data_IF_399625619643
#
_entry.id   IF_399625619643
#
_cell.length_a   1.000
_cell.length_b   1.000
_cell.length_c   1.000
_cell.angle_alpha   90.00
_cell.angle_beta   90.00
_cell.angle_gamma   90.00
#
_symmetry.space_group_name_H-M   'P 1'
#
loop_
_entity.id
_entity.type
_entity.pdbx_description
1 polymer ?
#
# COMPACT_ATOMS: atom_id res chain seq x y z
N UNK A 1 -1.18 -1.41 7.36
CA UNK A 1 -1.49 -0.28 6.90
C UNK A 1 -1.42 0.51 7.95
N UNK A 2 -1.06 1.85 8.16
CA UNK A 2 -1.36 3.24 8.71
C UNK A 2 -1.78 4.32 7.78
N UNK A 3 -2.64 5.51 8.21
CA UNK A 3 -3.19 5.94 7.36
C UNK A 3 -2.32 7.75 8.03
N UNK A 4 -2.09 8.73 7.25
CA UNK A 4 -1.83 10.16 7.17
C UNK A 4 -2.60 10.79 7.15
N UNK A 5 -3.04 11.92 7.50
CA UNK A 5 -3.77 12.87 7.08
C UNK A 5 -3.43 13.90 5.74
N UNK A 6 -2.16 13.65 5.65
CA UNK A 6 -1.78 15.05 4.81
C UNK A 6 0.42 14.42 4.98
N UNK A 7 0.62 15.44 4.12
CA UNK A 7 2.11 15.31 3.94
C UNK A 7 3.03 15.68 5.26
N UNK A 8 2.27 17.01 6.26
CA UNK A 8 2.98 17.28 7.38
C UNK A 8 2.89 16.20 8.90
N UNK A 9 1.50 15.20 8.54
CA UNK A 9 1.98 14.27 9.35
C UNK A 9 2.92 12.76 9.15
N UNK A 10 3.00 12.59 7.37
CA UNK A 10 3.87 11.11 7.45
C UNK A 10 5.74 11.82 7.02
N UNK A 11 5.70 13.08 7.30
CA UNK A 11 6.89 13.83 7.39
C UNK A 11 7.64 13.57 8.85
N UNK A 12 6.02 13.79 9.93
CA UNK A 12 6.58 14.25 11.13
C UNK A 12 6.60 12.57 11.76
N UNK A 13 6.25 11.48 10.90
CA UNK A 13 6.63 10.15 11.31
C UNK A 13 8.02 9.71 10.55
N UNK A 14 8.17 9.77 9.60
CA UNK A 14 9.30 9.64 8.82
C UNK A 14 9.85 10.71 7.44
N UNK A 15 11.03 11.75 7.99
CA UNK A 15 11.08 12.66 7.40
C UNK A 15 11.75 12.46 6.36
N UNK A 16 12.45 11.21 6.31
CA UNK A 16 13.68 11.12 5.05
C UNK A 16 12.46 10.18 3.78
N UNK A 17 11.24 9.33 4.31
CA UNK A 17 11.07 9.12 3.43
C UNK A 17 9.47 9.87 3.20
N UNK A 18 9.16 11.06 3.41
CA UNK A 18 8.21 12.20 2.93
C UNK A 18 9.10 12.50 2.38
N UNK A 19 10.49 13.05 2.25
CA UNK A 19 11.69 13.87 1.43
C UNK A 19 11.60 13.09 0.19
N UNK A 20 12.18 11.95 0.19
CA UNK A 20 12.03 10.96 -0.80
C UNK A 20 10.80 10.94 -1.74
N UNK A 21 9.71 10.80 -1.15
CA UNK A 21 8.51 10.99 -2.11
C UNK A 21 8.59 12.40 -2.89
N UNK A 22 8.55 13.19 -1.94
CA UNK A 22 8.10 14.48 -2.12
C UNK A 22 9.12 14.88 -3.77
N UNK A 23 10.67 14.48 -3.51
CA UNK A 23 11.34 14.48 -4.46
C UNK A 23 11.51 13.67 -5.84
N UNK A 24 10.47 12.64 -5.17
CA UNK A 24 10.13 11.71 -6.50
C UNK A 24 8.97 11.90 -7.59
N UNK A 25 7.93 12.61 -6.47
CA UNK A 25 6.50 12.95 -7.39
C UNK A 25 6.36 14.24 -7.89
N UNK A 26 7.21 15.07 -6.76
CA UNK A 26 7.14 16.80 -6.75
C UNK A 26 5.68 16.98 -6.04
N UNK A 27 5.57 18.33 -5.61
CA UNK A 27 4.72 19.06 -4.99
C UNK A 27 3.13 18.99 -5.61
N UNK A 28 2.53 18.40 -5.17
CA UNK A 28 0.83 18.68 -5.87
C UNK A 28 -0.30 18.41 -4.37
N UNK A 29 -1.56 18.21 -5.37
CA UNK A 29 -2.86 18.68 -4.32
C UNK A 29 -2.48 17.35 -3.40
N UNK A 30 -2.03 16.47 -3.61
CA UNK A 30 -1.86 14.90 -2.80
C UNK A 30 -1.10 15.59 -1.14
N UNK A 31 -0.64 16.54 -1.08
CA UNK A 31 -0.05 16.75 -0.13
C UNK A 31 -0.62 17.40 0.94
N UNK A 32 -2.10 18.02 0.65
CA UNK A 32 -3.23 18.19 1.86
C UNK A 32 -3.94 16.95 1.88
N UNK A 33 -3.69 15.58 1.15
CA UNK A 33 -4.50 14.30 1.65
C UNK A 33 -3.85 13.08 2.04
N UNK A 34 -5.15 12.45 2.34
CA UNK A 34 -4.33 11.49 2.70
C UNK A 34 -4.04 10.38 1.89
N UNK A 35 -2.49 9.77 3.12
CA UNK A 35 -1.66 8.73 1.89
C UNK A 35 -1.95 7.51 3.10
N UNK A 36 -1.81 6.83 2.58
CA UNK A 36 -1.70 4.98 3.01
C UNK A 36 -0.74 4.90 3.19
N UNK A 37 -0.04 4.40 3.94
CA UNK A 37 0.84 3.69 3.89
C UNK A 37 0.98 2.33 4.62
N UNK A 38 1.77 0.96 3.86
CA UNK A 38 2.14 0.03 4.28
C UNK A 38 3.99 0.17 4.47
N UNK A 39 4.40 -1.12 5.77
CA UNK A 39 5.77 -1.19 6.44
C UNK A 39 6.56 -1.69 4.93
N UNK A 40 5.99 -2.42 4.45
CA UNK A 40 7.02 -3.25 3.07
C UNK A 40 5.71 -3.57 2.23
N UNK A 41 6.49 -3.96 0.81
CA UNK A 41 5.69 -4.68 -0.36
C UNK A 41 4.83 -5.62 0.17
N UNK A 42 5.21 -6.43 1.40
CA UNK A 42 4.00 -7.59 1.60
C UNK A 42 3.11 -7.04 2.28
N UNK A 43 2.87 -5.83 2.92
CA UNK A 43 2.46 -5.69 3.98
C UNK A 43 1.21 -5.28 3.13
N UNK A 44 1.36 -4.43 1.66
CA UNK A 44 0.91 -3.87 0.92
C UNK A 44 -0.10 -5.05 0.26
N UNK A 45 0.69 -6.08 -0.25
CA UNK A 45 -0.06 -6.88 -0.84
C UNK A 45 -0.78 -7.90 -0.25
N UNK A 46 -0.81 -8.01 1.42
CA UNK A 46 -1.57 -8.60 2.20
C UNK A 46 -2.48 -7.96 2.04
N UNK A 47 -2.63 -6.34 3.01
CA UNK A 47 -3.68 -5.49 2.24
C UNK A 47 -4.33 -5.59 1.56
N UNK A 48 -4.18 -5.57 -0.55
CA UNK A 48 -4.76 -5.97 -1.43
C UNK A 48 -5.20 -7.39 -1.44
N UNK A 49 -5.03 -8.50 -0.68
CA UNK A 49 -6.28 -9.50 -0.22
C UNK A 49 -6.61 -9.34 0.40
N UNK A 50 -6.70 -8.88 1.54
CA UNK A 50 -8.28 -9.07 2.82
C UNK A 50 -8.66 -7.69 2.61
N UNK A 51 -8.54 -6.45 1.85
CA UNK A 51 -8.88 -5.49 2.63
C UNK A 51 -9.01 -4.25 1.15
N UNK A 52 -8.47 -4.40 0.18
CA UNK A 52 -7.96 -3.79 -0.45
C UNK A 52 -8.76 -4.36 -2.28
N UNK A 53 -7.59 -4.22 -3.18
CA UNK A 53 -8.77 -5.01 -4.49
C UNK A 53 -9.38 -6.50 -4.67
N UNK A 54 -8.59 -7.28 -4.53
CA UNK A 54 -9.23 -8.48 -4.29
C UNK A 54 -10.51 -8.97 -3.42
N UNK A 55 -10.14 -8.11 -2.17
CA UNK A 55 -11.50 -8.61 -1.30
C UNK A 55 -12.91 -7.69 -2.14
N UNK A 56 -13.04 -6.79 -2.77
CA UNK A 56 -13.50 -6.41 -3.61
C UNK A 56 -14.58 -7.26 -4.49
N UNK A 57 -13.78 -8.56 -4.87
CA UNK A 57 -13.85 -9.31 -5.77
C UNK A 57 -14.10 -10.88 -5.05
N UNK A 58 -13.67 -10.99 -4.27
CA UNK A 58 -13.76 -12.35 -3.37
C UNK A 58 -13.52 -12.28 -1.55
N UNK A 59 -14.68 -13.29 -1.56
CA UNK A 59 -15.56 -12.99 0.00
C UNK A 59 -13.65 -13.68 0.65
N UNK A 60 -13.09 -12.54 1.08
CA UNK A 60 -11.81 -13.04 2.23
C UNK A 60 -12.20 -13.24 2.99
N UNK A 61 -13.21 -13.35 3.96
CA UNK A 61 -13.90 -13.50 5.20
C UNK A 61 -14.46 -14.81 5.21
N UNK A 62 -14.84 -15.37 4.39
CA UNK A 62 -15.51 -16.41 4.22
C UNK A 62 -15.30 -17.39 5.40
N UNK A 63 -16.54 -17.93 5.79
CA UNK A 63 -16.02 -18.80 6.55
C UNK A 63 -15.77 -20.34 5.76
N UNK A 64 -14.77 -20.77 5.81
CA UNK A 64 -14.23 -21.92 5.17
C UNK A 64 -14.85 -23.21 5.99
N UNK A 65 -15.65 -23.39 7.42
CA UNK A 65 -16.14 -24.81 7.84
C UNK A 65 -15.25 -25.08 8.20
N UNK A 66 -14.06 -25.30 8.71
CA UNK A 66 -12.98 -26.00 9.49
C UNK A 66 -12.26 -26.52 7.96
N UNK A 67 -12.23 -26.34 6.94
CA UNK A 67 -11.28 -26.39 5.94
C UNK A 67 -10.13 -25.72 6.17
N UNK A 68 -8.83 -25.17 5.53
CA UNK A 68 -7.87 -24.46 5.33
C UNK A 68 -8.48 -23.15 4.91
N UNK A 69 -8.33 -22.32 5.62
CA UNK A 69 -7.84 -21.09 4.80
C UNK A 69 -7.09 -20.59 3.23
N UNK A 70 -6.94 -20.94 2.39
CA UNK A 70 -6.66 -20.70 1.14
C UNK A 70 -6.02 -19.46 1.10
N UNK A 71 -6.30 -18.76 1.46
CA UNK A 71 -5.72 -17.10 1.64
C UNK A 71 -3.71 -17.04 2.74
N UNK A 72 -4.10 -18.13 3.63
CA UNK A 72 -2.88 -18.27 4.16
C UNK A 72 -1.75 -19.07 3.02
N UNK A 73 -2.26 -19.47 2.08
CA UNK A 73 -1.08 -19.73 0.88
C UNK A 73 -0.96 -19.55 -0.22
N UNK A 74 -0.76 -17.95 -0.09
CA UNK A 74 -0.85 -17.22 -0.80
C UNK A 74 1.02 -16.67 -0.37
N UNK A 75 1.81 -16.77 -1.52
CA UNK A 75 3.06 -16.56 -1.88
C UNK A 75 3.06 -14.79 -1.87
N UNK A 76 2.76 -14.23 -0.62
CA UNK A 76 2.94 -12.82 -0.38
C UNK A 76 4.00 -12.44 -1.40
N UNK A 77 5.23 -13.15 -0.77
CA UNK A 77 6.19 -12.09 -1.20
C UNK A 77 6.63 -11.85 -2.96
N UNK A 78 6.08 -13.05 -3.80
CA UNK A 78 5.85 -12.89 -4.94
C UNK A 78 4.77 -12.19 -5.30
N UNK A 79 3.75 -12.18 -4.85
CA UNK A 79 1.95 -11.25 -5.10
C UNK A 79 2.72 -10.38 -5.07
N UNK A 80 3.51 -9.49 -4.07
CA UNK A 80 4.18 -8.11 -3.52
C UNK A 80 4.89 -7.64 -5.11
N UNK A 81 5.70 -8.23 -5.34
CA UNK A 81 6.53 -8.30 -6.51
C UNK A 81 5.95 -7.92 -7.55
N UNK A 82 5.07 -8.99 -8.12
CA UNK A 82 4.34 -8.70 -9.31
C UNK A 82 3.22 -7.56 -8.90
N UNK A 83 2.71 -7.23 -8.03
CA UNK A 83 2.09 -5.95 -8.08
C UNK A 83 2.60 -4.76 -8.17
N UNK A 84 3.61 -4.77 -7.58
CA UNK A 84 4.66 -3.49 -7.38
C UNK A 84 5.58 -2.84 -8.69
N UNK A 85 5.62 -4.41 -9.22
CA UNK A 85 5.74 -3.95 -10.92
C UNK A 85 4.74 -3.62 -11.93
N UNK A 86 3.32 -4.00 -11.50
CA UNK A 86 2.80 -3.78 -13.00
C UNK A 86 1.74 -3.01 -12.06
N UNK A 87 1.76 -1.99 -11.14
CA UNK A 87 0.55 -0.75 -10.28
C UNK A 87 0.40 0.03 -11.23
N UNK A 88 -0.19 1.05 -10.75
CA UNK A 88 -0.62 2.37 -11.60
C UNK A 88 0.22 3.08 -10.65
N UNK A 89 1.20 3.74 -11.14
CA UNK A 89 2.34 4.07 -10.36
C UNK A 89 2.14 5.76 -10.16
N UNK A 90 0.84 6.43 -10.46
CA UNK A 90 0.19 7.75 -10.75
C UNK A 90 -0.19 7.85 -9.40
N UNK A 91 -0.64 6.50 -8.85
CA UNK A 91 -1.34 6.57 -7.30
C UNK A 91 -0.39 5.52 -6.35
N UNK A 92 0.52 4.85 -6.53
CA UNK A 92 1.24 3.70 -5.58
C UNK A 92 2.87 4.69 -5.87
N UNK A 93 3.67 4.63 -4.57
CA UNK A 93 4.62 4.61 -4.83
C UNK A 93 5.18 3.19 -3.84
N UNK A 94 6.65 2.64 -4.44
CA UNK A 94 7.30 2.05 -3.41
C UNK A 94 9.17 3.18 -3.31
N UNK A 95 9.14 2.66 -2.17
CA UNK A 95 10.14 3.61 -1.52
C UNK A 95 12.00 2.56 -1.81
N UNK A 96 12.91 3.28 -1.60
CA UNK A 96 13.89 2.90 -1.44
C UNK A 96 14.10 2.12 -0.24
N UNK A 97 13.19 2.19 0.88
CA UNK A 97 13.23 0.69 1.86
C UNK A 97 12.02 -0.39 1.92
N UNK A 98 11.85 -0.32 0.50
CA UNK A 98 10.81 -1.40 0.39
C UNK A 98 9.50 -1.26 0.75
N UNK A 99 9.24 0.35 1.42
CA UNK A 99 7.79 0.65 1.97
C UNK A 99 6.60 1.29 1.35
N UNK A 100 5.76 1.20 0.91
CA UNK A 100 4.75 1.47 -0.15
C UNK A 100 4.04 2.76 0.31
N UNK A 101 3.50 3.33 0.16
CA UNK A 101 2.79 4.75 -0.33
C UNK A 101 1.50 4.50 -1.18
N UNK A 102 0.49 4.68 -0.89
CA UNK A 102 -0.44 4.99 -1.88
C UNK A 102 -1.94 5.80 -1.31
N UNK A 103 -2.14 6.73 -2.57
CA UNK A 103 -3.16 8.18 -2.22
C UNK A 103 -4.49 7.92 -3.15
N UNK A 104 -5.36 8.28 -2.66
CA UNK A 104 -6.52 8.15 -3.51
C UNK A 104 -6.83 9.08 -4.56
N UNK A 105 -6.17 10.40 -4.76
CA UNK A 105 -6.05 11.48 -5.63
C UNK A 105 -4.91 11.64 -6.49
N UNK A 106 -4.22 10.71 -6.31
CA UNK A 106 -2.60 11.03 -7.32
C UNK A 106 -1.80 12.07 -7.20
N UNK A 107 -0.51 11.15 -7.32
CA UNK A 107 0.66 11.60 -6.66
C UNK A 107 1.07 13.46 -7.68
#
# INVERSE_FOLDING_TARGET
>A
MKIFKNFEELKKYNSDLASELLKEKGAGEWLENEIYYHEDKKDFAQYEVYDGWYSSIIDTNANFKGAPDLFNYINYERLAKDLTQNWDVSINYLSSNDEVLTTSYGW
#
